data_IF_709997855410
#
_entry.id   IF_709997855410
#
_cell.length_a   1.000
_cell.length_b   1.000
_cell.length_c   1.000
_cell.angle_alpha   90.00
_cell.angle_beta   90.00
_cell.angle_gamma   90.00
#
_symmetry.space_group_name_H-M   'P 1'
#
loop_
_entity.id
_entity.type
_entity.pdbx_description
1 polymer ?
#
# COMPACT_ATOMS: atom_id res chain seq x y z
N UNK A 1 12.92 -36.82 33.27
CA UNK A 1 12.04 -35.62 33.77
C UNK A 1 12.46 -34.23 32.42
N UNK A 2 13.49 -33.94 32.93
CA UNK A 2 13.61 -32.81 31.79
C UNK A 2 12.95 -32.55 30.63
N UNK A 3 13.48 -33.85 29.62
CA UNK A 3 13.15 -34.23 28.42
C UNK A 3 11.89 -34.05 27.76
N UNK A 4 11.21 -34.55 29.21
CA UNK A 4 9.33 -34.64 28.83
C UNK A 4 9.36 -33.23 28.88
N UNK A 5 9.60 -32.72 29.96
CA UNK A 5 9.06 -31.41 30.40
C UNK A 5 9.25 -29.95 29.50
N UNK A 6 10.23 -30.41 28.09
CA UNK A 6 10.78 -29.92 26.75
C UNK A 6 9.64 -29.76 26.17
N UNK A 7 9.26 -31.46 25.48
CA UNK A 7 8.08 -31.49 24.56
C UNK A 7 6.61 -31.19 25.28
N UNK A 8 6.81 -31.26 26.50
CA UNK A 8 5.42 -30.55 26.75
C UNK A 8 5.27 -29.18 26.13
N UNK A 9 6.10 -28.56 26.85
CA UNK A 9 6.13 -26.86 26.40
C UNK A 9 6.23 -26.80 25.01
N UNK A 10 7.24 -27.38 23.84
CA UNK A 10 7.31 -27.02 22.42
C UNK A 10 5.60 -27.37 21.86
N UNK A 11 4.58 -28.58 22.49
CA UNK A 11 3.26 -28.73 21.88
C UNK A 11 2.46 -27.30 22.04
N UNK A 12 2.93 -26.58 23.10
CA UNK A 12 1.76 -25.23 23.76
C UNK A 12 2.50 -24.40 22.64
N UNK A 13 3.62 -23.84 22.32
CA UNK A 13 3.72 -22.85 21.49
C UNK A 13 3.27 -23.32 20.34
N UNK A 14 3.68 -24.79 19.38
CA UNK A 14 3.11 -24.68 18.19
C UNK A 14 1.33 -24.85 17.90
N UNK A 15 0.27 -24.99 19.17
CA UNK A 15 -0.81 -24.28 19.24
C UNK A 15 -1.60 -22.93 19.55
N UNK A 16 -0.78 -22.27 20.17
CA UNK A 16 -0.66 -21.05 20.29
C UNK A 16 -0.48 -19.89 18.75
N UNK A 17 0.18 -20.32 17.81
CA UNK A 17 0.04 -19.85 16.87
C UNK A 17 -1.39 -19.38 15.72
N UNK A 18 -2.24 -20.54 15.84
CA UNK A 18 -3.08 -21.10 14.88
C UNK A 18 -4.51 -20.08 15.49
N UNK A 19 -4.67 -19.03 15.85
CA UNK A 19 -5.89 -18.37 17.03
C UNK A 19 -6.37 -17.55 16.26
N UNK A 20 -5.84 -16.48 15.26
CA UNK A 20 -6.74 -15.62 14.69
C UNK A 20 -5.97 -14.74 14.14
N UNK A 21 -6.29 -15.02 12.71
CA UNK A 21 -6.14 -14.04 11.47
C UNK A 21 -7.03 -13.33 11.99
N UNK A 22 -6.67 -12.16 11.89
CA UNK A 22 -7.11 -11.35 11.92
C UNK A 22 -7.87 -11.18 10.33
N UNK A 23 -8.65 -11.81 9.68
CA UNK A 23 -9.91 -11.54 8.33
C UNK A 23 -10.17 -10.85 8.92
N UNK A 24 -10.28 -9.69 8.27
CA UNK A 24 -11.02 -8.35 8.64
C UNK A 24 -12.47 -8.64 7.08
N UNK A 25 -13.34 -9.09 8.22
CA UNK A 25 -14.65 -9.60 7.60
C UNK A 25 -14.95 -8.57 5.63
N UNK A 26 -14.80 -10.08 4.67
CA UNK A 26 -14.96 -8.85 3.83
C UNK A 26 -16.19 -7.89 3.74
N UNK A 27 -16.04 -7.00 3.36
CA UNK A 27 -17.46 -6.16 3.62
C UNK A 27 -17.99 -5.92 3.05
N UNK A 28 -20.20 -6.56 3.72
CA UNK A 28 -20.72 -6.49 2.99
C UNK A 28 -21.49 -5.78 1.96
N UNK A 29 -21.55 -6.35 0.76
CA UNK A 29 -21.59 -5.85 -0.52
C UNK A 29 -23.40 -4.22 -0.59
N UNK A 30 -23.98 -5.31 0.17
CA UNK A 30 -25.27 -4.80 0.53
C UNK A 30 -25.21 -3.39 1.56
N UNK A 31 -24.07 -3.51 2.02
CA UNK A 31 -24.58 -2.06 3.30
C UNK A 31 -23.82 -0.75 2.44
N UNK A 32 -23.06 -1.13 1.62
CA UNK A 32 -22.76 0.17 0.31
C UNK A 32 -23.83 0.40 -0.37
N UNK A 33 -24.63 1.20 -0.38
CA UNK A 33 -25.50 2.09 -1.90
C UNK A 33 -24.56 2.99 -1.83
N UNK A 34 -24.41 3.09 -3.34
CA UNK A 34 -23.96 3.84 -4.31
C UNK A 34 -25.12 5.12 -3.92
N UNK A 35 -24.83 6.19 -3.31
CA UNK A 35 -26.25 7.31 -3.84
C UNK A 35 -26.55 7.89 -5.47
N UNK A 36 -27.65 7.53 -5.34
CA UNK A 36 -28.48 7.60 -6.58
C UNK A 36 -27.63 9.07 -7.02
N UNK A 37 -26.63 8.72 -8.44
CA UNK A 37 -26.31 9.59 -8.88
C UNK A 37 -27.17 10.93 -9.65
N UNK A 38 -27.84 12.08 -8.86
CA UNK A 38 -28.30 13.26 -9.66
C UNK A 38 -27.49 13.37 -11.14
N UNK A 39 -28.81 13.52 -11.98
CA UNK A 39 -28.43 14.13 -13.50
C UNK A 39 -27.38 14.87 -13.55
N UNK A 40 -27.54 15.89 -13.01
CA UNK A 40 -26.54 17.23 -12.39
C UNK A 40 -25.30 16.73 -12.25
N UNK A 41 -24.73 15.51 -11.81
CA UNK A 41 -23.02 15.53 -11.59
C UNK A 41 -22.18 15.54 -12.12
N UNK A 42 -21.99 16.93 -11.83
CA UNK A 42 -20.06 17.22 -12.76
C UNK A 42 -19.58 16.95 -11.55
N UNK A 43 -18.58 15.54 -12.52
CA UNK A 43 -17.45 15.48 -11.68
C UNK A 43 -16.37 16.64 -11.60
N UNK A 44 -15.91 17.08 -10.69
CA UNK A 44 -14.90 18.03 -10.73
C UNK A 44 -13.72 17.13 -10.58
N UNK A 45 -13.21 17.54 -12.18
CA UNK A 45 -12.23 16.19 -12.37
C UNK A 45 -11.05 17.22 -12.11
N UNK A 46 -10.72 18.38 -11.49
CA UNK A 46 -10.01 19.74 -11.15
C UNK A 46 -9.68 19.45 -10.34
N UNK A 47 -8.14 18.96 -9.82
CA UNK A 47 -7.71 18.80 -8.46
C UNK A 47 -6.65 19.86 -8.51
N UNK A 48 -7.09 20.67 -7.58
CA UNK A 48 -6.07 22.09 -7.25
C UNK A 48 -5.18 22.03 -6.89
N UNK A 49 -4.10 22.71 -7.76
CA UNK A 49 -2.45 22.78 -7.84
C UNK A 49 -2.12 22.34 -6.73
N UNK A 50 -2.52 23.25 -5.67
CA UNK A 50 -1.74 22.60 -4.12
C UNK A 50 -2.20 21.76 -3.48
N UNK A 51 -2.79 20.49 -3.90
CA UNK A 51 -2.64 19.23 -3.32
C UNK A 51 -1.98 18.51 -4.41
N UNK A 52 -1.68 19.01 -6.18
CA UNK A 52 -0.69 17.92 -6.77
C UNK A 52 0.71 18.08 -5.79
N UNK A 53 0.89 19.77 -5.55
CA UNK A 53 2.26 20.17 -5.03
C UNK A 53 2.69 19.56 -3.71
N UNK A 54 1.43 19.36 -2.63
CA UNK A 54 1.61 19.03 -1.27
C UNK A 54 1.91 17.30 -1.44
N UNK A 55 1.74 16.66 -2.20
CA UNK A 55 1.31 15.36 -3.01
C UNK A 55 2.77 14.97 -3.13
N UNK A 56 3.30 15.97 -4.27
CA UNK A 56 4.94 15.61 -4.21
C UNK A 56 5.75 15.64 -3.54
N UNK A 57 5.16 17.07 -2.64
CA UNK A 57 6.58 16.68 -1.41
C UNK A 57 6.28 16.34 -0.34
N UNK A 58 5.12 15.65 -0.12
CA UNK A 58 4.98 14.38 0.49
C UNK A 58 5.74 13.34 0.05
N UNK A 59 5.88 12.85 -0.97
CA UNK A 59 6.55 11.55 -1.64
C UNK A 59 7.67 11.78 -1.76
N UNK A 60 8.99 13.13 -2.03
CA UNK A 60 9.83 13.68 -1.98
C UNK A 60 10.38 13.26 -0.88
N UNK A 61 9.28 13.30 0.70
CA UNK A 61 9.98 13.88 1.70
C UNK A 61 9.95 12.19 1.96
N UNK A 62 8.73 11.55 1.62
CA UNK A 62 8.61 9.64 2.13
C UNK A 62 9.77 8.69 1.38
N UNK A 63 9.94 8.99 0.37
CA UNK A 63 11.07 8.13 -0.27
C UNK A 63 12.40 8.69 -0.14
N UNK A 64 12.77 9.68 0.36
CA UNK A 64 13.94 10.54 0.47
C UNK A 64 15.03 10.42 -0.67
N UNK A 65 13.64 11.27 -1.69
CA UNK A 65 14.26 10.79 -3.09
C UNK A 65 15.31 12.39 -2.99
N UNK A 66 16.31 12.67 -2.48
CA UNK A 66 16.67 14.00 -2.66
C UNK A 66 17.42 13.31 -4.23
N UNK A 67 17.19 14.42 -5.27
CA UNK A 67 17.73 14.95 -6.94
C UNK A 67 19.49 14.50 -6.75
N UNK A 68 19.97 14.85 -5.99
CA UNK A 68 21.75 14.69 -5.66
C UNK A 68 21.61 12.85 -5.85
N UNK A 69 20.79 11.80 -5.77
CA UNK A 69 21.11 10.65 -5.58
C UNK A 69 20.71 9.19 -6.84
N UNK A 70 19.30 10.48 -7.41
CA UNK A 70 18.15 9.72 -8.35
C UNK A 70 19.26 8.99 -9.67
N UNK A 71 19.67 7.54 -8.89
CA UNK A 71 20.45 6.66 -9.62
C UNK A 71 19.37 6.32 -11.05
N UNK A 72 19.63 6.85 -12.00
CA UNK A 72 18.98 6.69 -13.26
C UNK A 72 18.10 5.83 -13.46
N UNK A 73 17.09 5.34 -13.63
CA UNK A 73 16.15 4.72 -13.75
C UNK A 73 16.68 3.81 -15.21
N UNK A 74 16.60 2.37 -15.47
CA UNK A 74 16.97 1.80 -16.68
C UNK A 74 16.06 2.09 -17.91
N UNK A 75 14.49 2.78 -17.16
CA UNK A 75 13.88 3.15 -18.78
C UNK A 75 14.71 4.68 -19.03
N UNK A 76 14.71 5.53 -17.92
CA UNK A 76 15.58 7.25 -18.59
C UNK A 76 16.61 6.59 -18.66
N UNK A 77 17.28 5.82 -18.99
CA UNK A 77 18.91 5.71 -19.58
C UNK A 77 18.61 5.15 -21.36
N UNK A 78 17.29 4.54 -21.40
CA UNK A 78 17.06 3.52 -22.53
C UNK A 78 16.26 5.12 -23.29
N UNK A 79 15.89 6.22 -22.87
CA UNK A 79 15.34 7.04 -23.63
C UNK A 79 16.36 8.15 -23.90
N UNK A 80 17.80 8.39 -22.61
CA UNK A 80 18.39 9.06 -23.37
C UNK A 80 19.47 8.35 -24.94
N UNK A 81 19.39 6.73 -24.30
CA UNK A 81 20.07 6.41 -25.55
C UNK A 81 19.11 6.11 -27.01
N UNK A 82 18.12 6.92 -26.72
CA UNK A 82 17.23 6.67 -28.02
C UNK A 82 16.31 5.01 -28.33
N UNK A 83 16.81 4.33 -27.40
CA UNK A 83 15.99 2.99 -27.53
C UNK A 83 14.58 3.02 -27.31
N UNK A 84 13.79 3.87 -26.89
CA UNK A 84 12.12 4.17 -26.77
C UNK A 84 11.94 5.26 -27.34
N UNK A 85 10.87 5.41 -28.59
CA UNK A 85 10.52 6.85 -29.00
C UNK A 85 9.06 7.32 -28.46
#
# INVERSE_FOLDING_TARGET
MKKILIGVFSLIFLSACSGKVQTNPIPDPKKYSFPKQSIDYKPTTDVPQKYIVDYDDYVKKFFKSDAKNAIKSIWSIGLERGHYE
#
